data_IF_196163446402
#
_entry.id   IF_196163446402
#
_cell.length_a   1.000
_cell.length_b   1.000
_cell.length_c   1.000
_cell.angle_alpha   90.00
_cell.angle_beta   90.00
_cell.angle_gamma   90.00
#
_symmetry.space_group_name_H-M   'P 1'
#
loop_
_entity.id
_entity.type
_entity.pdbx_description
1 polymer ?
#
# COMPACT_ATOMS: atom_id res chain seq x y z
N UNK A 1 -11.23 -6.13 -0.26
CA UNK A 1 -10.34 -6.02 -1.42
C UNK A 1 -9.80 -4.75 -0.99
N UNK A 2 -8.21 -4.46 -0.97
CA UNK A 2 -7.52 -2.82 -0.57
C UNK A 2 -8.09 -2.18 -1.38
N UNK A 3 -8.62 -0.81 -1.12
CA UNK A 3 -9.40 0.52 -2.13
C UNK A 3 -8.17 1.60 -1.91
N UNK A 4 -7.86 2.28 -3.01
CA UNK A 4 -7.34 3.36 -3.69
C UNK A 4 -7.03 4.28 -2.25
N UNK A 5 -8.44 4.53 -2.07
CA UNK A 5 -8.63 5.49 -0.73
C UNK A 5 -8.17 5.05 0.81
N UNK A 6 -7.93 4.01 0.59
CA UNK A 6 -7.36 3.23 2.04
C UNK A 6 -5.96 3.31 2.39
N UNK A 7 -5.13 2.96 0.89
CA UNK A 7 -3.99 3.31 0.75
C UNK A 7 -3.41 4.82 1.08
N UNK A 8 -4.06 5.94 0.00
CA UNK A 8 -3.99 7.11 0.41
C UNK A 8 -4.16 7.45 1.90
N UNK A 9 -5.29 7.07 2.74
CA UNK A 9 -5.58 7.07 3.91
C UNK A 9 -4.25 6.82 4.93
N UNK A 10 -3.88 5.72 5.10
CA UNK A 10 -2.57 4.94 5.40
C UNK A 10 -1.33 6.01 5.03
N UNK A 11 -1.17 6.12 3.79
CA UNK A 11 -0.03 7.21 3.10
C UNK A 11 -0.23 8.20 3.87
N UNK A 12 -1.71 9.01 3.92
CA UNK A 12 -1.99 10.46 4.65
C UNK A 12 -1.35 10.56 6.12
N UNK A 13 -2.20 9.41 6.79
CA UNK A 13 -1.53 9.24 8.50
C UNK A 13 -0.11 9.16 9.03
N UNK A 14 0.79 8.54 7.29
CA UNK A 14 2.28 8.29 7.78
C UNK A 14 3.18 10.06 7.82
N UNK A 15 2.39 10.91 6.90
CA UNK A 15 2.80 11.93 6.23
C UNK A 15 2.17 12.86 6.67
N UNK A 16 1.57 12.56 8.19
CA UNK A 16 0.84 13.93 8.98
C UNK A 16 0.15 14.94 8.21
N UNK A 17 -0.53 14.42 7.20
CA UNK A 17 -1.45 15.01 5.82
C UNK A 17 -2.57 14.76 5.40
N UNK A 18 -3.14 15.72 4.92
CA UNK A 18 -4.59 15.17 4.51
C UNK A 18 -4.14 13.94 3.69
N UNK A 19 -5.70 13.43 3.16
CA UNK A 19 -5.67 12.39 1.80
C UNK A 19 -5.84 13.32 0.66
N UNK A 20 -6.17 14.07 0.65
CA UNK A 20 -6.22 14.81 -0.67
C UNK A 20 -4.64 15.68 -0.96
N UNK A 21 -3.99 15.29 -0.08
CA UNK A 21 -2.06 16.19 0.02
C UNK A 21 -1.39 15.25 -0.75
N UNK A 22 -1.66 13.76 -0.45
CA UNK A 22 -1.56 12.42 -0.76
C UNK A 22 -0.31 12.53 -2.07
N UNK A 23 1.12 12.77 -2.45
CA UNK A 23 1.15 12.25 -3.96
C UNK A 23 0.75 10.78 -4.14
N UNK A 24 1.27 10.68 -6.22
CA UNK A 24 1.21 9.73 -6.45
C UNK A 24 1.90 8.52 -6.21
N UNK A 25 3.20 9.46 -6.11
CA UNK A 25 4.42 9.03 -6.21
C UNK A 25 4.74 8.65 -4.33
N UNK A 26 5.45 7.61 -4.35
CA UNK A 26 5.87 7.00 -2.59
C UNK A 26 6.97 6.52 -2.88
N UNK A 27 7.75 7.21 -1.64
CA UNK A 27 8.97 6.89 -1.37
C UNK A 27 9.31 5.55 -0.60
N UNK A 28 10.59 5.22 -0.40
CA UNK A 28 11.01 3.98 -0.10
C UNK A 28 10.98 3.57 1.39
N UNK A 29 10.50 4.87 2.27
CA UNK A 29 10.32 4.91 3.58
C UNK A 29 8.62 5.13 4.08
N UNK A 30 8.08 5.85 3.07
CA UNK A 30 6.75 5.69 2.83
C UNK A 30 5.93 4.04 2.27
N UNK A 31 6.64 3.65 1.47
CA UNK A 31 6.35 2.13 1.17
C UNK A 31 6.94 1.40 2.50
N UNK A 32 7.40 1.16 2.38
CA UNK A 32 8.19 0.24 3.59
C UNK A 32 7.15 0.05 4.57
N UNK A 33 6.66 1.28 5.29
CA UNK A 33 5.77 1.80 6.31
C UNK A 33 4.27 0.83 5.89
N UNK A 34 3.96 1.35 4.56
CA UNK A 34 2.78 0.77 3.72
C UNK A 34 2.80 -0.62 3.94
N UNK A 35 3.69 -1.09 3.96
CA UNK A 35 3.68 -2.72 3.09
C UNK A 35 3.72 -3.23 4.85
N UNK A 36 4.26 -2.35 5.53
CA UNK A 36 4.27 -3.21 7.35
C UNK A 36 2.63 -2.80 7.79
N UNK A 37 1.95 -1.98 7.78
CA UNK A 37 0.69 -1.97 7.85
C UNK A 37 -0.49 -2.65 7.54
N UNK A 38 -0.30 -2.57 5.97
CA UNK A 38 -0.90 -4.09 5.15
C UNK A 38 -0.60 -5.29 6.13
N UNK A 39 1.04 -5.90 6.10
CA UNK A 39 0.91 -7.14 6.51
C UNK A 39 0.30 -7.25 8.14
N UNK A 40 0.89 -6.21 9.04
CA UNK A 40 -0.15 -5.97 10.32
C UNK A 40 -1.62 -6.65 10.47
N UNK A 41 -2.10 -6.21 9.29
CA UNK A 41 -3.60 -5.96 8.81
C UNK A 41 -4.07 -7.27 8.53
N UNK A 42 -3.03 -7.94 7.50
CA UNK A 42 -3.70 -8.87 6.46
C UNK A 42 -2.60 -10.20 7.14
N UNK A 43 -1.83 -9.96 7.17
CA UNK A 43 -0.84 -11.10 7.76
C UNK A 43 0.53 -10.71 6.91
N UNK A 44 1.57 -11.49 6.62
CA UNK A 44 2.66 -11.15 6.24
C UNK A 44 2.49 -11.41 4.46
N UNK A 45 3.08 -10.56 4.05
CA UNK A 45 3.15 -10.49 2.48
C UNK A 45 4.40 -10.96 2.17
N UNK A 46 4.30 -11.76 0.85
CA UNK A 46 5.36 -12.34 -0.14
C UNK A 46 5.20 -11.59 -1.26
N UNK A 47 5.94 -10.23 -1.25
CA UNK A 47 5.96 -9.22 -2.12
C UNK A 47 7.30 -9.55 -3.06
N UNK A 48 7.32 -9.85 -3.92
CA UNK A 48 8.74 -10.27 -4.62
C UNK A 48 9.25 -8.59 -4.48
N UNK A 49 10.96 -8.46 -5.48
CA UNK A 49 11.55 -7.51 -5.50
C UNK A 49 11.23 -6.93 -6.87
N UNK A 50 10.85 -7.63 -7.91
CA UNK A 50 9.93 -7.12 -9.33
C UNK A 50 8.95 -6.35 -8.54
N UNK A 51 7.89 -6.42 -8.01
CA UNK A 51 6.43 -6.04 -7.49
C UNK A 51 6.71 -4.82 -6.65
N UNK A 52 7.90 -5.09 -5.89
CA UNK A 52 8.27 -3.84 -5.02
C UNK A 52 8.97 -2.58 -6.10
N UNK A 53 9.27 -3.25 -6.75
CA UNK A 53 9.85 -2.01 -7.84
C UNK A 53 8.73 -0.91 -8.35
N UNK A 54 7.95 -1.64 -8.63
CA UNK A 54 6.65 -1.64 -9.34
C UNK A 54 5.81 -0.20 -8.27
N UNK A 55 6.02 -0.62 -6.53
CA UNK A 55 4.90 -0.06 -5.89
C UNK A 55 5.69 1.62 -5.98
N UNK A 56 6.36 1.90 -6.38
CA UNK A 56 6.81 3.54 -6.04
C UNK A 56 5.90 4.30 -6.55
N UNK A 57 4.45 4.07 -6.88
CA UNK A 57 3.15 4.82 -6.92
C UNK A 57 2.51 4.42 -6.59
N UNK A 58 1.30 5.40 -6.09
CA UNK A 58 -0.02 4.70 -5.12
C UNK A 58 -1.06 3.63 -6.27
N UNK A 59 -0.48 3.64 -7.55
CA UNK A 59 -1.02 2.74 -8.50
C UNK A 59 -0.83 1.72 -8.45
N UNK A 60 0.71 1.57 -9.07
CA UNK A 60 1.39 0.61 -8.53
C UNK A 60 1.24 -0.19 -7.50
N UNK A 61 1.43 0.51 -6.25
CA UNK A 61 0.76 -0.43 -4.94
C UNK A 61 -0.44 -1.10 -5.09
N UNK A 62 -1.39 -0.61 -5.52
CA UNK A 62 -2.50 -1.31 -5.77
C UNK A 62 -2.92 -2.07 -5.97
N UNK A 63 -2.10 -1.80 -7.79
CA UNK A 63 -2.19 -2.90 -8.60
C UNK A 63 -1.65 -4.48 -8.39
N UNK A 64 -0.15 -4.60 -7.29
CA UNK A 64 0.46 -5.18 -6.70
C UNK A 64 -1.17 -5.94 -5.46
N UNK A 65 -1.35 -4.76 -4.62
CA UNK A 65 -2.24 -5.65 -3.83
C UNK A 65 -3.46 -6.15 -4.28
N UNK A 66 -4.28 -6.00 -5.54
CA UNK A 66 -5.04 -6.50 -6.03
C UNK A 66 -4.65 -7.80 -6.80
N UNK A 67 -3.26 -8.01 -7.21
CA UNK A 67 -2.96 -9.20 -7.91
C UNK A 67 -2.49 -10.11 -6.72
N UNK A 68 -2.17 -9.45 -5.88
CA UNK A 68 -2.07 -10.35 -4.31
C UNK A 68 -3.30 -10.66 -3.69
N UNK A 69 -4.46 -10.23 -4.32
CA UNK A 69 -5.89 -10.11 -3.67
C UNK A 69 -5.92 -9.72 -1.82
N UNK A 70 -5.23 -9.35 -1.51
CA UNK A 70 -5.34 -8.22 0.04
C UNK A 70 -6.11 -7.87 -0.02
N UNK A 71 -7.21 -8.28 1.38
CA UNK A 71 -8.41 -7.57 1.80
C UNK A 71 -9.63 -8.20 0.96
N UNK A 72 -9.45 -9.62 0.46
CA UNK A 72 -10.05 -10.80 0.89
C UNK A 72 -10.09 -11.40 1.70
N UNK A 73 -10.95 -11.13 2.74
CA UNK A 73 -10.93 -12.15 4.11
C UNK A 73 -11.91 -13.03 3.25
N UNK A 74 -11.35 -14.40 2.81
CA UNK A 74 -12.44 -15.81 3.24
C UNK A 74 -12.65 -15.83 4.45
N UNK A 75 -14.19 -15.73 4.24
CA UNK A 75 -15.04 -16.34 5.78
C UNK A 75 -15.35 -17.62 5.87
#
# INVERSE_FOLDING_TARGET
>A
MLERSEVIAMLATYGDREPGQVPETIDSLELAWLIHQVEQRYGVLDIGDEALARMSTVTGALDVFRALRIGSSDA
#
